data_IF_034358056903
#
_entry.id   IF_034358056903
#
_cell.length_a   1.000
_cell.length_b   1.000
_cell.length_c   1.000
_cell.angle_alpha   90.00
_cell.angle_beta   90.00
_cell.angle_gamma   90.00
#
_symmetry.space_group_name_H-M   'P 1'
#
loop_
_entity.id
_entity.type
_entity.pdbx_description
1 polymer ?
#
# COMPACT_ATOMS: atom_id res chain seq x y z
N UNK A 1 39.59 -17.37 13.61
CA UNK A 1 39.39 -16.35 12.85
C UNK A 1 37.65 -16.13 11.72
N UNK A 2 36.64 -15.84 13.08
CA UNK A 2 35.69 -15.93 12.34
C UNK A 2 35.08 -14.47 12.21
N UNK A 3 35.25 -14.07 10.77
CA UNK A 3 34.47 -13.21 10.07
C UNK A 3 33.35 -13.10 9.90
N UNK A 4 32.46 -11.72 10.11
CA UNK A 4 31.07 -11.92 10.01
C UNK A 4 30.37 -12.29 9.30
N UNK A 5 29.39 -13.13 9.53
CA UNK A 5 28.53 -13.80 8.67
C UNK A 5 27.22 -12.73 8.20
N UNK A 6 27.58 -12.16 7.77
CA UNK A 6 26.38 -11.26 6.92
C UNK A 6 25.68 -11.92 5.99
N UNK A 7 24.44 -12.59 6.87
CA UNK A 7 22.53 -12.52 6.27
C UNK A 7 22.26 -12.31 5.24
N UNK A 8 21.93 -12.70 4.35
CA UNK A 8 21.44 -12.47 2.88
C UNK A 8 20.11 -11.99 2.95
N UNK A 9 19.84 -11.45 4.56
CA UNK A 9 18.19 -10.81 3.93
C UNK A 9 18.26 -9.80 5.12
N UNK A 10 17.27 -8.69 4.00
CA UNK A 10 16.68 -7.55 4.94
C UNK A 10 17.69 -6.27 5.24
N UNK A 11 17.98 -5.05 3.82
CA UNK A 11 18.00 -4.08 3.23
C UNK A 11 17.00 -3.37 4.16
N UNK A 12 16.09 -3.40 4.90
CA UNK A 12 14.88 -2.26 5.15
C UNK A 12 14.99 -2.43 6.81
N UNK A 13 14.56 -3.46 7.58
CA UNK A 13 14.47 -3.93 8.72
C UNK A 13 15.86 -3.47 9.48
N UNK A 14 16.63 -3.85 9.28
CA UNK A 14 17.88 -3.55 10.20
C UNK A 14 18.05 -2.07 10.26
N UNK A 15 17.75 -1.74 8.83
CA UNK A 15 18.30 -0.16 8.57
C UNK A 15 16.60 0.99 9.38
N UNK A 16 16.12 0.40 10.41
CA UNK A 16 15.34 1.52 10.62
C UNK A 16 15.43 0.94 12.44
N UNK A 17 16.02 -0.31 12.57
CA UNK A 17 15.99 -0.25 14.38
C UNK A 17 17.69 0.34 14.65
N UNK A 18 18.40 0.53 13.47
CA UNK A 18 19.79 1.14 13.56
C UNK A 18 19.54 2.29 13.55
N UNK A 19 18.58 3.21 12.67
CA UNK A 19 18.38 4.59 13.20
C UNK A 19 17.54 4.75 14.29
N UNK A 20 17.10 4.35 14.90
CA UNK A 20 16.34 5.04 16.28
C UNK A 20 17.60 4.95 17.41
N UNK A 21 18.72 3.95 17.40
CA UNK A 21 18.82 3.59 18.19
C UNK A 21 20.83 5.26 17.99
N UNK A 22 20.97 5.35 16.73
CA UNK A 22 21.97 6.01 16.43
C UNK A 22 21.43 7.75 16.73
N UNK A 23 20.66 7.91 17.17
CA UNK A 23 19.61 9.16 17.33
C UNK A 23 20.88 10.29 18.24
N UNK A 24 22.57 9.96 18.32
CA UNK A 24 23.19 11.22 18.88
C UNK A 24 23.58 11.50 17.42
N UNK A 25 23.02 11.92 16.27
CA UNK A 25 23.11 12.16 15.29
C UNK A 25 22.64 12.08 14.28
N UNK A 26 21.54 13.22 13.88
CA UNK A 26 21.00 12.99 12.85
C UNK A 26 21.94 13.10 11.53
N UNK A 27 22.69 12.46 10.82
CA UNK A 27 23.42 12.79 9.81
C UNK A 27 22.77 12.78 8.83
N UNK A 28 23.23 13.25 6.93
CA UNK A 28 22.78 13.19 5.76
C UNK A 28 21.79 11.75 5.56
N UNK A 29 22.76 10.89 5.78
CA UNK A 29 22.55 9.35 5.42
C UNK A 29 21.78 8.99 5.94
N UNK A 30 21.58 8.79 7.52
CA UNK A 30 20.17 8.69 8.26
C UNK A 30 18.80 8.88 7.22
N UNK A 31 18.94 10.64 7.31
CA UNK A 31 17.44 11.43 6.58
C UNK A 31 16.94 10.74 5.10
N UNK A 32 18.38 10.42 4.25
CA UNK A 32 18.16 10.12 3.07
C UNK A 32 17.34 8.34 3.32
N UNK A 33 17.46 7.50 3.94
CA UNK A 33 17.06 6.34 4.71
C UNK A 33 15.43 6.37 5.21
N UNK A 34 14.95 7.29 5.66
CA UNK A 34 14.46 7.53 6.23
C UNK A 34 13.34 7.86 5.04
N UNK A 35 13.64 9.09 3.90
CA UNK A 35 12.90 9.64 3.43
C UNK A 35 12.53 8.25 1.99
N UNK A 36 13.34 7.81 1.63
CA UNK A 36 13.70 6.40 0.86
C UNK A 36 12.43 5.51 1.53
N UNK A 37 12.31 4.61 2.95
CA UNK A 37 11.60 3.97 3.28
C UNK A 37 10.24 4.42 3.17
N UNK A 38 10.05 6.14 3.43
CA UNK A 38 8.79 6.54 2.90
C UNK A 38 8.16 6.94 1.64
N UNK A 39 8.90 6.96 1.06
CA UNK A 39 8.47 7.31 -0.15
C UNK A 39 8.54 5.89 -0.85
N UNK A 40 9.46 4.88 -0.81
CA UNK A 40 8.87 3.61 -1.14
C UNK A 40 7.54 2.66 -0.91
N UNK A 41 7.04 3.47 0.64
CA UNK A 41 6.30 2.67 1.46
C UNK A 41 5.62 2.95 0.83
N UNK A 42 4.97 4.42 0.67
CA UNK A 42 3.89 5.18 -0.22
C UNK A 42 4.06 5.11 -1.27
N UNK A 43 4.81 4.32 -2.51
CA UNK A 43 4.70 4.10 -4.03
C UNK A 43 4.65 5.07 -4.36
N UNK A 44 5.52 5.94 -4.31
CA UNK A 44 5.86 7.58 -5.11
C UNK A 44 7.37 7.14 -5.66
N UNK A 45 6.91 6.10 -6.96
CA UNK A 45 8.14 5.65 -7.41
C UNK A 45 8.80 6.61 -8.60
N UNK A 46 8.30 8.07 -9.05
CA UNK A 46 8.70 8.84 -9.54
C UNK A 46 9.19 9.92 -8.77
N UNK A 47 8.95 10.08 -7.93
CA UNK A 47 9.56 11.01 -6.57
C UNK A 47 11.01 10.27 -6.04
N UNK A 48 10.50 9.22 -5.78
CA UNK A 48 11.20 8.44 -5.14
C UNK A 48 13.14 8.30 -6.05
N UNK A 49 12.82 8.08 -7.52
CA UNK A 49 13.60 8.45 -8.40
C UNK A 49 14.18 9.44 -8.84
N UNK A 50 14.00 10.66 -8.82
CA UNK A 50 14.11 11.87 -8.51
C UNK A 50 14.97 12.21 -7.38
N UNK A 51 14.56 11.86 -6.35
CA UNK A 51 14.40 11.90 -4.72
C UNK A 51 16.41 11.57 -5.23
N UNK A 52 16.64 9.90 -5.92
CA UNK A 52 18.13 9.48 -5.93
C UNK A 52 19.21 10.22 -6.99
N UNK A 53 18.18 11.13 -8.21
CA UNK A 53 19.12 11.72 -8.46
C UNK A 53 19.72 13.05 -8.30
N UNK A 54 19.17 13.92 -6.85
CA UNK A 54 19.46 14.87 -6.68
C UNK A 54 20.16 14.96 -5.18
N UNK A 55 20.06 13.58 -4.56
CA UNK A 55 20.97 13.60 -3.27
C UNK A 55 22.47 12.92 -3.36
N UNK A 56 23.21 14.16 -2.53
CA UNK A 56 24.57 13.41 -2.67
C UNK A 56 25.44 12.28 -2.33
N UNK A 57 24.46 11.48 -2.01
CA UNK A 57 24.61 9.84 -1.61
C UNK A 57 23.77 8.92 -2.26
N UNK A 58 23.17 9.01 -3.69
CA UNK A 58 22.96 7.94 -4.36
C UNK A 58 23.07 6.63 -4.17
N UNK A 59 21.39 5.41 -3.43
CA UNK A 59 22.28 4.26 -3.67
C UNK A 59 22.62 3.70 -5.43
N UNK A 60 23.74 2.78 -5.00
CA UNK A 60 23.95 2.38 -6.27
C UNK A 60 23.51 1.19 -7.12
N UNK A 61 23.39 1.33 -8.27
CA UNK A 61 22.81 0.90 -9.15
C UNK A 61 22.95 -0.60 -9.08
N UNK A 62 22.30 -1.90 -8.47
CA UNK A 62 22.46 -2.72 -8.08
C UNK A 62 21.14 -3.97 -8.41
N UNK A 63 21.16 -4.85 -8.53
CA UNK A 63 19.75 -5.84 -8.80
C UNK A 63 19.08 -5.94 -7.55
N UNK A 64 19.14 -5.51 -6.44
CA UNK A 64 18.40 -5.05 -5.30
C UNK A 64 17.48 -3.71 -5.74
N UNK A 65 18.32 -2.39 -5.59
CA UNK A 65 17.79 -1.38 -6.16
C UNK A 65 16.78 -1.64 -7.06
N UNK A 66 17.24 -2.10 -8.30
CA UNK A 66 16.63 -2.43 -9.53
C UNK A 66 15.39 -3.14 -9.53
N UNK A 67 15.38 -4.11 -8.32
CA UNK A 67 14.02 -5.00 -8.11
C UNK A 67 13.13 -4.24 -6.94
N UNK A 68 13.39 -3.62 -6.29
CA UNK A 68 13.12 -2.25 -5.10
C UNK A 68 12.31 -1.43 -6.02
N UNK A 69 13.05 -0.85 -7.16
CA UNK A 69 11.88 0.39 -7.75
C UNK A 69 10.90 -0.43 -8.46
N UNK A 70 11.20 -1.49 -9.44
CA UNK A 70 10.08 -1.76 -10.28
C UNK A 70 9.06 -2.10 -9.06
N UNK A 71 9.02 -2.86 -7.90
CA UNK A 71 8.25 -2.97 -6.57
C UNK A 71 7.47 -1.48 -6.85
N UNK A 72 7.96 -0.65 -6.41
CA UNK A 72 7.52 0.53 -6.12
C UNK A 72 6.62 1.13 -7.14
N UNK A 73 7.22 0.82 -8.69
CA UNK A 73 6.53 1.31 -9.73
C UNK A 73 4.96 0.38 -10.35
N UNK A 74 5.51 -0.94 -9.97
CA UNK A 74 4.17 -1.56 -10.07
C UNK A 74 3.25 -1.59 -9.12
N UNK A 75 3.31 -0.69 -7.67
CA UNK A 75 2.35 -0.23 -7.02
C UNK A 75 1.71 1.35 -7.15
N UNK A 76 2.71 2.09 -7.78
CA UNK A 76 2.30 3.41 -8.15
C UNK A 76 1.32 3.17 -9.78
N UNK A 77 1.42 2.17 -10.92
CA UNK A 77 1.10 1.99 -11.63
C UNK A 77 -0.67 1.54 -10.68
N UNK A 78 -0.96 0.48 -9.91
CA UNK A 78 -2.15 0.23 -9.42
C UNK A 78 -2.86 0.99 -8.41
N UNK A 79 -2.19 2.16 -7.96
CA UNK A 79 -2.62 2.95 -7.58
C UNK A 79 -3.37 4.11 -8.53
N UNK A 80 -2.39 4.07 -9.73
CA UNK A 80 -3.12 5.14 -10.89
C UNK A 80 -4.30 4.38 -11.58
N UNK A 81 -4.75 3.07 -11.18
CA UNK A 81 -5.97 2.20 -11.88
C UNK A 81 -6.72 2.44 -10.99
N UNK A 82 -6.93 2.63 -9.77
CA UNK A 82 -7.82 3.30 -8.99
C UNK A 82 -8.20 5.11 -9.15
N UNK A 83 -7.40 5.46 -9.24
CA UNK A 83 -7.90 6.98 -9.64
C UNK A 83 -7.82 7.33 -10.73
N UNK A 84 -7.64 6.18 -12.35
CA UNK A 84 -8.45 6.59 -13.25
C UNK A 84 -9.87 6.04 -13.58
N UNK A 85 -10.13 5.20 -12.24
CA UNK A 85 -11.90 4.11 -12.05
C UNK A 85 -11.88 3.38 -12.77
N UNK A 86 -10.03 2.86 -13.22
CA UNK A 86 -10.36 1.24 -13.74
C UNK A 86 -10.04 0.31 -12.96
N UNK A 87 -10.98 -0.15 -11.61
CA UNK A 87 -11.23 -0.44 -10.67
C UNK A 87 -10.62 -2.16 -10.71
N UNK A 88 -11.44 -2.79 -11.92
CA UNK A 88 -10.96 -4.29 -12.17
C UNK A 88 -9.41 -4.67 -12.56
N UNK A 89 -9.09 -3.92 -13.48
CA UNK A 89 -7.81 -3.58 -13.42
C UNK A 89 -6.55 -3.53 -12.56
N UNK A 90 -7.26 -2.99 -11.35
CA UNK A 90 -6.17 -2.41 -10.18
C UNK A 90 -6.70 -4.11 -9.36
N UNK A 91 -7.69 -4.11 -9.08
CA UNK A 91 -8.41 -5.86 -8.46
C UNK A 91 -7.69 -6.99 -9.07
N UNK A 92 -7.38 -6.86 -10.16
CA UNK A 92 -6.88 -8.03 -11.00
C UNK A 92 -5.63 -8.25 -10.30
N UNK A 93 -4.64 -7.17 -9.99
CA UNK A 93 -3.42 -7.12 -9.36
C UNK A 93 -3.20 -7.63 -7.79
N UNK A 94 -4.18 -7.79 -7.35
CA UNK A 94 -4.63 -8.16 -5.71
C UNK A 94 -4.47 -9.43 -5.92
N UNK A 95 -4.35 -10.24 -4.52
CA UNK A 95 -4.07 -11.78 -4.36
C UNK A 95 -5.85 -12.12 -4.10
N UNK A 96 -6.23 -13.04 -4.39
CA UNK A 96 -8.24 -13.80 -4.74
C UNK A 96 -8.32 -13.36 -3.52
N UNK A 97 -7.43 -13.59 -2.15
CA UNK A 97 -7.68 -13.45 -0.48
C UNK A 97 -8.11 -12.25 -0.03
N UNK A 98 -7.65 -10.53 -1.12
CA UNK A 98 -7.98 -9.78 -0.67
C UNK A 98 -9.18 -9.40 -0.67
N UNK A 99 -9.96 -8.55 0.42
CA UNK A 99 -11.09 -7.73 0.60
C UNK A 99 -11.33 -6.81 -0.22
N UNK A 100 -9.52 -5.73 -0.53
CA UNK A 100 -10.07 -4.87 -1.65
C UNK A 100 -10.47 -5.67 -2.68
N UNK A 101 -10.11 -6.19 -2.84
CA UNK A 101 -10.13 -6.88 -4.54
C UNK A 101 -11.81 -7.28 -4.73
N UNK A 102 -12.46 -7.39 -3.72
CA UNK A 102 -13.79 -7.51 -3.83
C UNK A 102 -14.58 -5.93 -3.89
N UNK A 103 -14.10 -5.13 -3.04
CA UNK A 103 -14.76 -3.96 -3.38
C UNK A 103 -14.56 -3.07 -4.35
N UNK A 104 -12.98 -3.16 -5.06
CA UNK A 104 -13.02 -2.63 -6.37
C UNK A 104 -13.61 -3.47 -7.45
N UNK A 105 -13.82 -4.61 -7.77
CA UNK A 105 -14.89 -5.12 -8.00
C UNK A 105 -16.13 -4.60 -7.92
N UNK A 106 -16.78 -4.42 -7.01
CA UNK A 106 -18.07 -4.14 -6.59
C UNK A 106 -17.96 -2.49 -7.00
N UNK A 107 -16.97 -1.88 -6.97
CA UNK A 107 -16.74 -0.11 -7.54
C UNK A 107 -16.45 -0.24 -9.12
N UNK A 108 -16.42 -1.65 -9.78
CA UNK A 108 -16.68 -1.16 -11.62
C UNK A 108 -17.80 -1.36 -11.60
N UNK A 109 -18.54 -2.22 -10.75
CA UNK A 109 -20.08 -2.68 -11.37
C UNK A 109 -20.74 -1.62 -11.11
N UNK A 110 -20.61 -0.24 -10.25
CA UNK A 110 -21.47 1.20 -10.29
C UNK A 110 -21.24 1.85 -11.68
N UNK A 111 -19.87 1.40 -12.38
CA UNK A 111 -19.47 2.23 -13.79
C UNK A 111 -20.47 1.74 -14.56
N UNK A 112 -20.87 0.47 -14.42
CA UNK A 112 -21.95 -0.34 -15.29
C UNK A 112 -23.59 0.68 -15.54
N UNK A 113 -24.01 1.28 -16.74
CA UNK A 113 -24.90 1.65 -16.57
C UNK A 113 -26.39 1.16 -16.62
N UNK A 114 -26.43 -0.20 -17.02
CA UNK A 114 -27.30 -0.57 -16.95
C UNK A 114 -27.36 -1.64 -15.53
N UNK A 115 -28.57 -1.16 -14.77
CA UNK A 115 -28.65 -2.54 -13.82
C UNK A 115 -29.06 -3.37 -13.08
N UNK A 116 -29.44 -4.15 -14.50
CA UNK A 116 -29.43 -5.40 -14.67
C UNK A 116 -27.77 -6.28 -14.91
N UNK A 117 -27.15 -5.56 -15.85
CA UNK A 117 -25.60 -5.80 -16.31
C UNK A 117 -25.06 -5.35 -14.94
N UNK A 118 -25.20 -4.63 -14.29
CA UNK A 118 -24.32 -4.64 -13.00
C UNK A 118 -24.78 -5.34 -11.96
N UNK A 119 -25.78 -5.75 -11.87
CA UNK A 119 -26.14 -6.91 -11.00
C UNK A 119 -25.50 -8.30 -11.43
N UNK A 120 -25.55 -8.90 -12.86
CA UNK A 120 -24.97 -10.25 -13.53
C UNK A 120 -23.33 -9.73 -13.42
N UNK A 121 -22.89 -8.49 -13.16
CA UNK A 121 -21.28 -8.57 -12.88
C UNK A 121 -20.97 -8.61 -11.57
N UNK A 122 -21.91 -8.58 -10.76
CA UNK A 122 -21.72 -8.58 -9.09
C UNK A 122 -21.89 -10.28 -8.99
N UNK A 123 -22.74 -10.79 -9.27
CA UNK A 123 -22.81 -11.94 -9.10
C UNK A 123 -21.97 -13.53 -9.71
N UNK A 124 -21.42 -12.51 -11.26
CA UNK A 124 -20.46 -13.56 -11.74
C UNK A 124 -19.22 -13.43 -11.40
N UNK A 125 -19.01 -11.95 -11.11
CA UNK A 125 -17.40 -11.63 -10.79
C UNK A 125 -16.97 -11.53 -9.40
N UNK A 126 -17.92 -11.17 -8.98
CA UNK A 126 -17.82 -10.27 -7.19
C UNK A 126 -18.29 -11.88 -6.64
N UNK A 127 -19.05 -12.44 -6.66
CA UNK A 127 -19.94 -13.41 -5.59
C UNK A 127 -18.72 -14.73 -5.40
N UNK A 128 -18.21 -15.47 -6.72
CA UNK A 128 -17.23 -16.40 -6.62
C UNK A 128 -15.51 -15.67 -5.59
N UNK A 129 -15.67 -14.81 -5.48
CA UNK A 129 -14.04 -14.14 -4.85
C UNK A 129 -14.38 -13.97 -3.50
N UNK A 130 -15.90 -13.85 -2.59
CA UNK A 130 -16.07 -13.97 -1.48
C UNK A 130 -15.65 -15.38 -0.73
N UNK A 131 -15.87 -16.33 -1.03
CA UNK A 131 -15.24 -17.16 -0.30
C UNK A 131 -13.95 -17.85 -0.60
N UNK A 132 -13.01 -16.75 -0.98
CA UNK A 132 -11.71 -16.83 -1.09
C UNK A 132 -10.97 -15.78 -0.29
N UNK A 133 -11.48 -14.87 0.04
CA UNK A 133 -11.14 -13.89 1.15
C UNK A 133 -10.88 -14.14 2.56
N UNK A 134 -9.95 -13.51 3.26
CA UNK A 134 -9.57 -14.07 4.22
C UNK A 134 -11.16 -14.03 5.63
N UNK A 135 -11.69 -12.88 5.35
CA UNK A 135 -12.59 -12.42 6.32
C UNK A 135 -13.87 -12.58 5.22
N UNK A 136 -14.35 -13.78 5.24
CA UNK A 136 -16.07 -14.13 4.67
C UNK A 136 -16.63 -13.39 4.86
N UNK A 137 -17.34 -13.53 6.33
CA UNK A 137 -17.96 -12.56 6.72
C UNK A 137 -17.90 -11.15 6.19
N UNK A 138 -17.17 -10.33 6.49
CA UNK A 138 -17.25 -8.79 5.64
C UNK A 138 -17.17 -8.70 4.66
N UNK A 139 -16.97 -9.58 3.90
CA UNK A 139 -16.71 -9.34 2.19
C UNK A 139 -18.09 -9.83 2.09
N UNK A 140 -18.70 -10.78 2.40
CA UNK A 140 -20.23 -10.80 2.03
C UNK A 140 -20.85 -9.38 2.50
N UNK A 141 -20.81 -9.14 3.45
CA UNK A 141 -21.61 -8.23 3.83
C UNK A 141 -21.07 -6.58 3.09
N UNK A 142 -20.28 -6.46 2.87
CA UNK A 142 -19.50 -5.48 1.52
C UNK A 142 -20.31 -6.21 -0.06
N UNK A 143 -20.06 -7.19 -0.29
CA UNK A 143 -20.86 -7.47 -1.45
C UNK A 143 -22.63 -7.44 -1.11
N UNK A 144 -23.28 -7.76 -0.64
CA UNK A 144 -24.65 -7.63 0.07
C UNK A 144 -24.60 -5.84 -0.02
N UNK A 145 -23.95 -5.64 0.72
CA UNK A 145 -24.28 -3.80 0.61
C UNK A 145 -24.23 -3.06 -0.69
N UNK A 146 -23.37 -3.35 -1.58
CA UNK A 146 -23.43 -2.73 -3.07
C UNK A 146 -24.80 -3.74 -3.63
N UNK A 147 -24.59 -5.02 -3.66
CA UNK A 147 -26.02 -4.96 -4.47
C UNK A 147 -27.33 -4.79 -3.73
N UNK A 148 -27.84 -4.46 -2.51
CA UNK A 148 -28.93 -3.60 -1.96
C UNK A 148 -28.80 -2.28 -2.84
N UNK A 149 -27.72 -1.35 -2.75
CA UNK A 149 -27.39 -0.15 -3.14
C UNK A 149 -27.75 -0.30 -4.47
N UNK A 150 -27.72 -1.20 -5.31
CA UNK A 150 -28.11 -1.10 -7.08
C UNK A 150 -30.05 -0.35 -7.16
N UNK A 151 -30.28 -1.05 -5.97
CA UNK A 151 -31.75 -0.75 -5.91
C UNK A 151 -32.72 0.27 -5.36
N UNK A 152 -31.48 0.96 -4.25
CA UNK A 152 -31.72 1.75 -3.22
C UNK A 152 -31.34 2.83 -3.81
N UNK A 153 -31.91 4.20 -4.62
CA UNK A 153 -31.98 5.40 -4.96
C UNK A 153 -30.44 5.86 -4.34
N UNK A 154 -30.11 6.35 -4.86
CA UNK A 154 -28.72 7.24 -4.36
C UNK A 154 -28.56 7.59 -3.15
N UNK A 155 -28.18 7.15 -2.17
CA UNK A 155 -27.46 7.56 -0.89
C UNK A 155 -27.32 6.39 0.36
N UNK A 156 -27.08 5.24 0.28
CA UNK A 156 -26.62 4.71 1.56
C UNK A 156 -25.49 4.05 2.23
N UNK A 157 -24.38 4.07 1.08
CA UNK A 157 -23.08 3.25 1.12
C UNK A 157 -21.74 4.09 2.01
N UNK A 158 -21.08 4.19 2.76
CA UNK A 158 -19.91 5.13 2.18
C UNK A 158 -19.01 4.70 1.61
N UNK A 159 -19.01 5.39 0.22
CA UNK A 159 -18.48 5.71 -0.97
C UNK A 159 -16.52 5.98 -0.46
N UNK A 160 -16.38 5.00 -0.63
CA UNK A 160 -14.50 5.02 -0.30
C UNK A 160 -14.11 5.42 -1.80
N UNK A 161 -13.62 7.13 -1.10
CA UNK A 161 -12.84 7.68 -2.45
C UNK A 161 -11.78 7.07 -3.37
N UNK A 162 -11.73 7.45 -4.24
CA UNK A 162 -10.77 6.66 -5.34
C UNK A 162 -9.33 6.85 -4.30
N UNK A 163 -8.91 7.86 -4.30
CA UNK A 163 -7.84 7.96 -3.14
C UNK A 163 -7.75 7.23 -2.38
N UNK A 164 -8.89 6.68 -1.33
CA UNK A 164 -8.93 5.63 -0.50
C UNK A 164 -8.45 4.11 -1.17
N UNK A 165 -8.94 4.25 -2.05
CA UNK A 165 -8.93 2.73 -2.78
C UNK A 165 -7.31 2.66 -3.41
N UNK A 166 -6.81 3.59 -4.18
CA UNK A 166 -5.47 3.68 -4.21
C UNK A 166 -4.64 3.75 -3.52
N UNK A 167 -4.68 4.04 -1.86
CA UNK A 167 -3.89 4.11 -0.17
C UNK A 167 -3.86 2.76 0.18
N UNK A 168 -5.48 2.13 -0.20
CA UNK A 168 -5.37 0.19 -0.03
C UNK A 168 -4.75 -0.50 -0.86
N UNK A 169 -4.73 -0.01 -2.47
CA UNK A 169 -3.89 -1.02 -2.84
C UNK A 169 -2.43 -0.97 -3.13
N UNK A 170 -2.05 -0.21 -2.49
CA UNK A 170 -0.42 0.00 -2.27
C UNK A 170 -0.85 -0.60 -1.48
N UNK A 171 -1.07 -0.66 -0.06
CA UNK A 171 -1.02 -1.39 1.44
C UNK A 171 -1.07 -3.02 1.25
N UNK A 172 -2.13 -2.96 0.43
CA UNK A 172 -2.65 -4.59 -0.07
C UNK A 172 -1.05 -5.24 -0.69
N UNK A 173 -0.54 -4.11 -1.57
CA UNK A 173 0.57 -5.15 -2.33
C UNK A 173 2.11 -4.59 -1.89
N UNK A 174 1.70 -4.48 -0.29
CA UNK A 174 3.36 -4.29 0.04
C UNK A 174 3.66 -5.78 0.91
N UNK A 175 4.88 -5.90 0.30
CA UNK A 175 5.40 -7.33 0.75
C UNK A 175 5.72 -7.24 2.72
N UNK A 176 5.97 -6.42 2.71
CA UNK A 176 6.10 -6.12 4.58
C UNK A 176 5.25 -4.96 4.88
N UNK A 177 4.62 -5.46 6.38
CA UNK A 177 4.09 -4.52 6.53
C UNK A 177 4.42 -3.44 7.71
N UNK A 178 5.88 -3.25 7.84
CA UNK A 178 6.83 -2.82 8.78
C UNK A 178 6.53 -1.11 8.65
N UNK A 179 6.26 -0.55 9.36
CA UNK A 179 6.20 0.78 9.64
C UNK A 179 7.70 1.70 8.70
N UNK A 180 6.94 2.52 7.76
CA UNK A 180 8.26 3.48 7.43
C UNK A 180 8.81 4.08 8.40
N UNK A 181 10.44 4.27 8.12
CA UNK A 181 11.61 5.21 9.30
C UNK A 181 10.86 6.07 9.66
N UNK A 182 10.17 7.27 8.64
CA UNK A 182 9.50 8.26 9.34
C UNK A 182 8.30 8.03 9.88
N UNK A 183 7.07 6.43 9.86
CA UNK A 183 6.54 6.40 10.98
C UNK A 183 7.06 6.07 12.40
N UNK A 184 8.68 5.31 12.52
CA UNK A 184 9.32 5.17 13.87
C UNK A 184 9.69 6.24 13.97
N UNK A 185 10.59 7.16 13.05
CA UNK A 185 11.12 8.52 14.00
C UNK A 185 9.49 9.26 14.21
N UNK A 186 8.73 9.68 14.11
CA UNK A 186 7.74 9.98 14.62
C UNK A 186 7.30 9.50 15.94
N UNK A 187 7.27 8.07 16.19
CA UNK A 187 6.50 7.43 17.20
C UNK A 187 7.38 7.95 18.47
N UNK A 188 8.82 7.67 17.98
CA UNK A 188 10.07 7.90 18.84
C UNK A 188 10.17 8.72 19.72
N UNK A 189 9.77 10.48 18.76
CA UNK A 189 9.63 11.97 19.19
C UNK A 189 8.44 12.02 19.59
N UNK A 190 7.01 11.01 19.75
CA UNK A 190 6.34 11.43 20.47
C UNK A 190 6.53 10.99 21.73
N UNK A 191 7.32 9.61 22.01
CA UNK A 191 7.73 9.10 23.20
C UNK A 191 8.53 10.04 24.12
N UNK A 192 9.74 10.65 23.27
CA UNK A 192 10.51 11.58 24.01
C UNK A 192 9.71 12.80 24.76
N UNK A 193 8.54 13.39 23.71
CA UNK A 193 8.26 14.29 24.55
C UNK A 193 7.14 14.19 25.62
N UNK A 194 6.81 12.63 25.44
CA UNK A 194 6.18 11.87 26.69
C UNK A 194 7.02 12.09 28.07
N UNK A 195 8.15 11.69 27.74
CA UNK A 195 9.04 11.55 28.93
C UNK A 195 10.03 12.43 29.40
N UNK A 196 9.32 13.47 29.12
CA UNK A 196 10.29 14.92 29.48
C UNK A 196 9.83 14.74 31.00
N UNK A 197 11.44 15.13 31.86
CA UNK A 197 10.88 15.10 33.27
C UNK A 197 10.24 16.46 33.77
N UNK A 198 9.81 16.29 34.84
CA UNK A 198 9.10 16.88 35.90
C UNK A 198 10.40 17.70 36.83
#
# INVERSE_FOLDING_TARGET
MSGPHWDKRVPILSYVEDTAEATHGLDEGNLANIARSYLSRRGLADTLKSFETEIDSPLEANTVYTEWIKEVEERKRVQLLCLQKAYKAAGDCLPPSSLLKVKLYCMESRNIADTSDALFYLTTEVGPLIPLCEDVALAHTVYTDYVSSLFDGEGSLPQESDAELAIGVNEALLKHKDPSGVAVARAWLAMQETVAPV
#
